data_IF_786100011047
#
_entry.id   IF_786100011047
#
_cell.length_a   1.000
_cell.length_b   1.000
_cell.length_c   1.000
_cell.angle_alpha   90.00
_cell.angle_beta   90.00
_cell.angle_gamma   90.00
#
_symmetry.space_group_name_H-M   'P 1'
#
loop_
_entity.id
_entity.type
_entity.pdbx_description
1 polymer ?
#
# COMPACT_ATOMS: atom_id res chain seq x y z
N UNK A 1 -25.02 -5.85 -10.95
CA UNK A 1 -25.52 -4.71 -10.78
C UNK A 1 -24.27 -3.23 -10.38
N UNK A 2 -24.03 -2.66 -11.21
CA UNK A 2 -22.42 -2.07 -11.33
C UNK A 2 -23.01 -0.87 -10.24
N UNK A 3 -22.37 -0.38 -9.28
CA UNK A 3 -22.35 0.60 -8.23
C UNK A 3 -21.56 1.18 -8.35
N UNK A 4 -21.67 2.40 -8.98
CA UNK A 4 -20.77 3.97 -9.25
C UNK A 4 -19.41 3.92 -9.00
N UNK A 5 -18.66 4.25 -10.07
CA UNK A 5 -17.50 4.80 -10.22
C UNK A 5 -17.55 5.77 -9.52
N UNK A 6 -17.48 6.04 -8.87
CA UNK A 6 -17.39 7.71 -7.67
C UNK A 6 -16.11 8.06 -7.55
N UNK A 7 -15.63 8.64 -8.06
CA UNK A 7 -13.83 9.40 -7.70
C UNK A 7 -14.51 9.94 -6.51
N UNK A 8 -13.60 9.45 -4.79
CA UNK A 8 -13.76 9.84 -4.14
C UNK A 8 -11.95 10.65 -3.53
N UNK A 9 -11.41 11.65 -3.31
CA UNK A 9 -10.06 11.96 -2.58
C UNK A 9 -10.25 11.17 -0.97
N UNK A 10 -9.31 10.38 -1.04
CA UNK A 10 -8.71 10.01 0.40
C UNK A 10 -9.01 11.02 1.52
N UNK A 11 -9.51 10.81 2.72
CA UNK A 11 -9.11 12.05 3.86
C UNK A 11 -8.07 11.71 3.99
N UNK A 12 -7.74 13.17 4.45
CA UNK A 12 -6.37 14.21 5.13
C UNK A 12 -6.84 13.79 6.40
N UNK A 13 -6.32 12.66 7.41
CA UNK A 13 -6.42 12.22 8.52
C UNK A 13 -4.66 12.62 9.33
N UNK A 14 -5.07 13.14 10.41
CA UNK A 14 -4.15 13.19 11.51
C UNK A 14 -3.20 11.52 11.41
N UNK A 15 -1.87 11.80 11.91
CA UNK A 15 -1.42 9.96 12.06
C UNK A 15 -2.01 9.55 13.42
N UNK A 16 -2.19 9.68 14.61
CA UNK A 16 -2.93 9.39 15.45
C UNK A 16 -4.11 8.52 14.73
N UNK A 17 -4.89 9.58 14.30
CA UNK A 17 -5.86 8.39 13.35
C UNK A 17 -5.76 6.99 12.80
N UNK A 18 -4.38 7.72 11.96
CA UNK A 18 -4.31 6.47 10.91
C UNK A 18 -3.60 5.34 11.41
N UNK A 19 -3.16 5.57 12.03
CA UNK A 19 -2.61 4.78 13.29
C UNK A 19 -3.15 3.46 13.65
N UNK A 20 -4.26 4.68 14.59
CA UNK A 20 -5.77 3.72 15.00
C UNK A 20 -6.44 2.86 13.87
N UNK A 21 -6.62 3.72 13.35
CA UNK A 21 -7.24 2.90 12.29
C UNK A 21 -6.85 1.71 11.52
N UNK A 22 -5.61 1.58 10.81
CA UNK A 22 -4.62 0.66 10.08
C UNK A 22 -4.30 -0.90 11.13
N UNK A 23 -4.12 -0.11 12.72
CA UNK A 23 -3.41 -0.81 13.65
C UNK A 23 -4.97 -2.27 14.10
N UNK A 24 -6.26 -1.54 14.00
CA UNK A 24 -7.24 -1.82 14.43
C UNK A 24 -7.49 -2.60 13.41
N UNK A 25 -7.26 -2.53 12.10
CA UNK A 25 -7.85 -3.88 10.93
C UNK A 25 -7.02 -4.60 10.64
N UNK A 26 -5.47 -4.57 11.01
CA UNK A 26 -4.64 -5.29 11.46
C UNK A 26 -4.72 -6.96 11.96
N UNK A 27 -5.90 -6.14 13.84
CA UNK A 27 -5.88 -7.01 14.80
C UNK A 27 -7.27 -7.69 14.80
N UNK A 28 -8.22 -6.71 14.60
CA UNK A 28 -9.63 -7.61 14.23
C UNK A 28 -10.28 -7.76 12.70
N UNK A 29 -9.43 -8.44 11.78
CA UNK A 29 -9.77 -9.02 10.69
C UNK A 29 -11.27 -8.32 9.85
N UNK A 30 -11.50 -6.81 10.20
CA UNK A 30 -11.99 -6.52 10.34
C UNK A 30 -12.70 -5.97 8.85
N UNK A 31 -14.05 -5.35 7.76
CA UNK A 31 -14.14 -4.62 7.11
C UNK A 31 -12.76 -3.85 6.00
N UNK A 32 -11.81 -4.42 5.15
CA UNK A 32 -10.72 -3.36 4.64
C UNK A 32 -11.14 -2.28 3.81
N UNK A 33 -12.27 -1.78 3.97
CA UNK A 33 -12.22 -0.93 3.05
C UNK A 33 -12.27 0.53 3.64
N UNK A 34 -11.99 1.03 5.25
CA UNK A 34 -11.48 1.94 5.64
C UNK A 34 -10.05 2.09 5.59
N UNK A 35 -9.45 0.79 6.15
CA UNK A 35 -8.34 1.06 6.04
C UNK A 35 -7.87 0.96 4.74
N UNK A 36 -8.09 0.59 3.69
CA UNK A 36 -7.79 0.73 2.43
C UNK A 36 -7.41 2.50 1.74
N UNK A 37 -9.01 3.04 2.29
CA UNK A 37 -8.59 4.23 2.13
C UNK A 37 -8.22 5.19 2.37
N UNK A 38 -7.27 5.23 3.94
CA UNK A 38 -6.84 5.44 5.20
C UNK A 38 -5.04 5.29 4.24
N UNK A 39 -4.87 3.96 4.05
CA UNK A 39 -3.80 3.80 3.45
C UNK A 39 -3.35 4.15 1.89
N UNK A 40 -4.08 4.34 1.28
CA UNK A 40 -4.00 5.38 -0.10
C UNK A 40 -3.94 7.29 0.16
N UNK A 41 -4.67 7.30 1.53
CA UNK A 41 -4.99 8.66 1.80
C UNK A 41 -3.32 9.15 2.30
N UNK A 42 -2.43 8.39 3.04
CA UNK A 42 -1.62 8.51 3.53
C UNK A 42 -0.44 8.59 2.60
N UNK A 43 -0.48 7.34 1.07
CA UNK A 43 0.61 7.31 0.38
C UNK A 43 0.19 8.58 -0.82
N UNK A 44 -0.48 9.26 -0.68
CA UNK A 44 -1.22 10.04 -1.86
C UNK A 44 -0.50 11.59 -1.09
N UNK A 45 -1.23 12.40 -0.10
CA UNK A 45 -1.08 13.28 0.59
C UNK A 45 0.02 13.35 2.12
N UNK A 46 0.66 12.32 2.39
CA UNK A 46 0.87 12.67 3.81
C UNK A 46 2.72 12.96 3.18
N UNK A 47 2.90 14.02 3.45
CA UNK A 47 4.49 14.37 3.59
C UNK A 47 5.46 13.83 4.29
N UNK A 48 5.32 12.99 5.44
CA UNK A 48 6.57 11.92 6.30
C UNK A 48 6.80 10.83 5.96
N UNK A 49 7.30 10.75 4.76
CA UNK A 49 7.94 9.73 3.88
C UNK A 49 8.61 8.65 4.64
N UNK A 50 9.00 8.49 5.94
CA UNK A 50 9.01 7.19 6.70
C UNK A 50 7.83 6.93 7.52
N UNK A 51 6.94 7.34 7.83
CA UNK A 51 5.39 7.46 8.06
C UNK A 51 4.69 6.31 7.06
N UNK A 52 4.74 7.35 6.24
CA UNK A 52 3.76 6.08 5.15
C UNK A 52 4.57 5.03 4.72
N UNK A 53 5.94 5.02 4.35
CA UNK A 53 6.58 3.98 4.27
C UNK A 53 6.78 2.47 5.51
N UNK A 54 6.96 3.10 6.60
CA UNK A 54 6.57 1.99 8.05
C UNK A 54 4.93 1.81 7.94
N UNK A 55 3.92 2.14 7.14
CA UNK A 55 2.26 1.61 7.15
C UNK A 55 2.48 0.54 6.37
N UNK A 56 2.86 0.72 5.31
CA UNK A 56 2.78 -0.07 3.92
C UNK A 56 3.89 -0.83 4.12
N UNK A 57 4.51 -0.79 4.84
CA UNK A 57 5.41 -2.10 5.53
C UNK A 57 4.51 -2.86 6.27
N UNK A 58 4.67 -2.26 7.47
CA UNK A 58 3.27 -3.25 8.37
C UNK A 58 2.23 -3.73 8.20
N UNK A 59 1.50 -2.95 7.10
CA UNK A 59 0.16 -3.54 6.65
C UNK A 59 0.16 -4.72 5.62
N UNK A 60 1.26 -4.78 4.63
CA UNK A 60 2.04 -5.67 3.87
C UNK A 60 2.28 -6.97 4.21
N UNK A 61 2.84 -7.14 5.64
CA UNK A 61 3.79 -7.45 6.51
C UNK A 61 2.43 -8.75 7.24
N UNK A 62 1.76 -7.78 7.65
CA UNK A 62 0.75 -8.06 8.76
C UNK A 62 -0.95 -8.75 8.42
N UNK A 63 -1.04 -7.90 7.04
CA UNK A 63 -2.26 -8.58 6.83
C UNK A 63 -2.61 -9.91 6.27
N UNK A 64 -3.56 -10.44 6.11
CA UNK A 64 -3.88 -12.19 6.22
C UNK A 64 -3.60 -12.14 4.65
N UNK A 65 -3.35 -13.48 4.19
CA UNK A 65 -3.93 -14.10 3.52
C UNK A 65 -4.83 -13.44 2.33
N UNK A 66 -4.92 -13.06 0.78
CA UNK A 66 -5.91 -12.91 0.34
C UNK A 66 -6.85 -11.55 0.74
N UNK A 67 -6.32 -11.27 1.83
CA UNK A 67 -6.51 -9.47 2.39
C UNK A 67 -6.57 -8.44 0.83
N UNK A 68 -7.50 -7.37 0.59
CA UNK A 68 -7.28 -6.85 -0.67
C UNK A 68 -5.88 -5.47 0.21
N UNK A 69 -5.85 -5.39 1.30
CA UNK A 69 -4.67 -4.82 1.77
C UNK A 69 -3.32 -4.84 1.22
N UNK A 70 -3.12 -6.27 1.33
CA UNK A 70 -1.66 -7.07 0.97
C UNK A 70 -1.71 -6.64 -0.86
N UNK A 71 -2.32 -6.29 -1.87
CA UNK A 71 -1.87 -5.48 -3.09
C UNK A 71 -1.67 -4.16 -2.55
N UNK A 72 -2.62 -3.45 -2.27
CA UNK A 72 -2.82 -2.32 -2.04
C UNK A 72 -1.30 -1.58 -1.01
N UNK A 73 -0.88 -2.05 -0.18
CA UNK A 73 0.78 -1.82 0.39
C UNK A 73 1.15 -2.18 -0.53
N UNK A 74 1.72 -2.87 -1.36
CA UNK A 74 2.84 -2.95 -2.39
C UNK A 74 2.13 -1.27 -3.52
N UNK A 75 0.91 -1.36 -4.25
CA UNK A 75 0.77 0.05 -4.68
C UNK A 75 0.98 1.27 -3.86
N UNK A 76 0.98 1.21 -2.77
CA UNK A 76 1.25 2.31 -2.30
C UNK A 76 2.64 2.56 -1.89
N UNK A 77 3.55 1.54 -1.69
CA UNK A 77 4.83 1.67 -1.70
C UNK A 77 5.57 2.11 -3.26
N UNK A 78 4.68 1.68 -4.17
CA UNK A 78 4.70 2.36 -5.56
C UNK A 78 4.81 3.94 -5.39
N UNK A 79 3.37 4.28 -5.38
CA UNK A 79 3.44 5.82 -4.94
C UNK A 79 4.06 6.36 -3.93
N UNK A 80 5.15 5.82 -3.07
CA UNK A 80 5.97 6.88 -1.97
C UNK A 80 7.17 6.67 -3.01
N UNK A 81 7.76 5.62 -3.57
CA UNK A 81 8.69 5.39 -4.84
C UNK A 81 8.60 6.77 -5.44
N UNK A 82 7.49 6.87 -6.07
CA UNK A 82 7.02 8.17 -7.03
C UNK A 82 7.14 9.39 -6.46
N UNK A 83 6.88 9.60 -5.52
CA UNK A 83 6.87 10.77 -4.88
C UNK A 83 8.00 11.28 -3.95
N UNK A 84 8.61 10.26 -3.38
CA UNK A 84 10.01 10.59 -2.76
C UNK A 84 11.22 10.14 -3.17
N UNK A 85 11.22 9.49 -4.13
CA UNK A 85 12.07 9.06 -4.86
C UNK A 85 13.37 7.99 -4.21
N UNK A 86 12.73 8.14 -3.34
CA UNK A 86 13.29 6.66 -2.50
C UNK A 86 12.32 5.48 -1.57
N UNK A 87 13.42 4.35 -1.08
CA UNK A 87 12.53 3.37 -0.52
C UNK A 87 13.53 2.70 0.49
N UNK A 88 13.43 2.52 1.59
CA UNK A 88 13.98 1.44 2.52
C UNK A 88 14.55 -0.33 1.43
N UNK A 89 15.44 -0.41 1.83
CA UNK A 89 15.82 -1.91 1.13
C UNK A 89 14.61 -3.04 1.58
N UNK A 90 14.20 -2.53 3.25
CA UNK A 90 12.88 -3.78 3.36
C UNK A 90 11.72 -3.39 2.90
N UNK A 91 11.40 -2.00 2.33
CA UNK A 91 10.22 -1.85 1.77
C UNK A 91 10.12 -2.11 0.19
N UNK A 92 11.28 -2.21 -0.57
CA UNK A 92 11.77 -2.79 -1.51
C UNK A 92 11.46 -4.61 -1.63
N UNK A 93 11.80 -5.26 -0.89
CA UNK A 93 12.33 -6.27 -0.18
C UNK A 93 10.76 -7.13 -0.49
N UNK A 94 9.92 -6.29 0.10
CA UNK A 94 8.26 -6.60 0.61
C UNK A 94 7.97 -6.37 -0.59
N UNK A 95 8.19 -5.39 -1.43
CA UNK A 95 7.37 -5.07 -2.93
C UNK A 95 7.12 -6.25 -3.93
N UNK A 96 8.71 -6.65 -3.36
CA UNK A 96 9.33 -7.66 -5.03
C UNK A 96 8.60 -8.83 -4.02
N UNK A 97 8.69 -9.22 -2.98
CA UNK A 97 7.79 -10.79 -2.65
C UNK A 97 6.21 -10.25 -2.70
N UNK A 98 5.40 -9.31 -2.44
CA UNK A 98 4.10 -9.25 -2.85
C UNK A 98 3.79 -9.12 -4.16
N UNK A 99 4.68 -8.53 -5.42
CA UNK A 99 4.30 -8.67 -6.75
C UNK A 99 4.77 -10.34 -6.95
N UNK A 100 5.68 -10.89 -6.55
CA UNK A 100 5.94 -12.12 -6.76
C UNK A 100 4.83 -12.82 -6.56
N UNK A 101 3.66 -13.05 -5.03
CA UNK A 101 2.76 -13.80 -4.80
C UNK A 101 1.61 -13.29 -5.66
N UNK A 102 1.62 -12.44 -5.74
CA UNK A 102 0.24 -11.56 -6.96
C UNK A 102 0.52 -12.43 -8.32
N UNK A 103 1.72 -12.33 -8.75
CA UNK A 103 1.79 -13.70 -10.00
C UNK A 103 1.84 -14.91 -9.81
N UNK A 104 2.03 -15.52 -8.71
CA UNK A 104 1.92 -16.89 -8.28
C UNK A 104 -0.02 -17.09 -7.86
N UNK A 105 -0.49 -15.91 -7.55
CA UNK A 105 -1.74 -16.28 -6.90
C UNK A 105 -2.79 -15.23 -6.76
N UNK A 106 -3.30 -14.34 -7.79
CA UNK A 106 -4.42 -13.08 -7.77
C UNK A 106 -5.12 -12.94 -6.47
N UNK A 107 -5.69 -14.21 -6.08
CA UNK A 107 -6.41 -14.35 -5.17
C UNK A 107 -5.58 -14.06 -3.79
N UNK A 108 -4.20 -14.67 -3.87
CA UNK A 108 -3.70 -14.30 -2.12
C UNK A 108 -3.19 -12.89 -2.37
N UNK A 109 -2.64 -12.21 -3.60
CA UNK A 109 -2.29 -11.10 -3.58
C UNK A 109 -2.97 -10.52 -5.02
N UNK A 110 -3.81 -9.70 -5.06
CA UNK A 110 -4.13 -8.53 -6.03
C UNK A 110 -3.26 -7.99 -7.06
N UNK A 111 -3.44 -7.67 -8.46
CA UNK A 111 -2.43 -7.66 -9.20
C UNK A 111 -2.15 -6.08 -9.05
N UNK A 112 -2.40 -5.21 -8.45
CA UNK A 112 -2.06 -3.68 -7.58
C UNK A 112 -0.50 -3.57 -7.35
N UNK A 113 -0.27 -4.97 -6.53
CA UNK A 113 1.45 -5.26 -5.89
C UNK A 113 2.10 -5.20 -7.49
N UNK A 114 1.77 -5.46 -8.50
CA UNK A 114 2.43 -5.55 -9.66
C UNK A 114 2.74 -4.63 -10.49
N UNK A 115 1.76 -3.65 -9.96
CA UNK A 115 1.77 -2.18 -10.76
C UNK A 115 2.78 -1.04 -9.97
N UNK A 116 2.46 -1.53 -8.32
CA UNK A 116 3.36 -0.82 -7.74
C UNK A 116 5.10 -1.44 -7.69
N UNK A 117 5.26 -2.44 -8.02
CA UNK A 117 6.41 -3.04 -8.43
C UNK A 117 7.13 -2.45 -9.55
N UNK A 118 6.16 -2.00 -10.50
CA UNK A 118 6.76 -1.20 -11.98
C UNK A 118 7.29 0.39 -11.76
N UNK A 119 6.07 0.79 -10.99
CA UNK A 119 6.42 2.18 -10.10
C UNK A 119 8.23 2.54 -9.44
N UNK A 120 7.92 1.67 -8.73
CA UNK A 120 9.69 1.13 -7.94
C UNK A 120 10.81 0.91 -8.74
N UNK A 121 10.59 0.13 -10.16
CA UNK A 121 11.40 0.17 -11.29
C UNK A 121 11.76 1.27 -11.98
N UNK A 122 11.01 2.17 -12.24
CA UNK A 122 10.61 3.19 -12.76
C UNK A 122 11.41 4.14 -12.19
N UNK A 123 11.00 4.35 -10.99
CA UNK A 123 11.67 6.15 -10.18
C UNK A 123 12.54 5.67 -9.54
N UNK A 124 13.13 4.31 -9.49
CA UNK A 124 14.76 4.02 -8.15
C UNK A 124 15.47 3.56 -9.22
N UNK A 125 15.18 2.77 -10.03
CA UNK A 125 16.34 1.75 -10.65
C UNK A 125 16.32 2.21 -12.12
N UNK A 126 15.64 3.69 -12.95
CA UNK A 126 16.00 4.31 -14.25
C UNK A 126 17.78 4.20 -13.36
N UNK A 127 18.40 4.34 -13.79
CA UNK A 127 19.72 5.00 -14.27
C UNK A 127 19.66 5.41 -15.88
N UNK A 128 20.07 6.60 -15.92
CA UNK A 128 20.58 7.71 -16.83
C UNK A 128 21.72 7.08 -17.74
#
# INVERSE_FOLDING_TARGET
MHTHNVYENPPALPHDVVAEVLDRALREDTDPGEAADVLVGIALYDDDPEFVEGWCVEVGTRAQAGSPLLGLAGLCLGHTARRFGQLSPKAVALAESLAARSQANPSDVDTRALDGLDDIRWFLFRAE
#
